data_IF_697804055184
#
_entry.id   IF_697804055184
#
_cell.length_a   1.000
_cell.length_b   1.000
_cell.length_c   1.000
_cell.angle_alpha   90.00
_cell.angle_beta   90.00
_cell.angle_gamma   90.00
#
_symmetry.space_group_name_H-M   'P 1'
#
loop_
_entity.id
_entity.type
_entity.pdbx_description
1 polymer ?
#
# COMPACT_ATOMS: atom_id res chain seq x y z
N UNK A 1 7.21 44.94 31.92
CA UNK A 1 6.32 44.37 30.92
C UNK A 1 6.76 42.91 31.18
N UNK A 2 6.12 42.26 31.37
CA UNK A 2 6.35 40.73 31.25
C UNK A 2 5.36 40.10 30.02
N UNK A 3 6.41 39.62 29.00
CA UNK A 3 5.73 39.24 28.18
C UNK A 3 5.18 37.33 28.36
N UNK A 4 3.61 37.33 28.38
CA UNK A 4 3.28 35.79 28.61
C UNK A 4 3.72 35.30 27.09
N UNK A 5 4.32 34.43 27.69
CA UNK A 5 4.56 33.29 26.13
C UNK A 5 3.39 32.54 26.27
N UNK A 6 2.65 32.26 25.05
CA UNK A 6 1.35 31.10 25.49
C UNK A 6 2.43 29.92 24.53
N UNK A 7 2.34 29.16 25.73
CA UNK A 7 2.64 27.93 24.91
C UNK A 7 1.64 27.02 24.46
N UNK A 8 0.88 27.31 23.08
CA UNK A 8 0.71 26.20 22.25
C UNK A 8 1.24 24.75 22.50
N UNK A 9 0.51 23.92 23.47
CA UNK A 9 0.38 22.34 23.66
C UNK A 9 -0.25 21.93 22.62
N UNK A 10 0.62 21.41 21.91
CA UNK A 10 -0.14 20.71 21.22
C UNK A 10 -0.45 19.75 21.45
N UNK A 11 -1.50 19.34 21.84
CA UNK A 11 -2.61 18.30 22.25
C UNK A 11 -2.56 16.81 21.18
N UNK A 12 -1.15 15.84 21.26
CA UNK A 12 -1.53 15.01 20.33
C UNK A 12 -2.44 13.61 20.98
N UNK A 13 -3.70 14.32 20.59
CA UNK A 13 -4.55 12.91 20.86
C UNK A 13 -3.98 11.11 20.30
N UNK A 14 -3.69 10.56 20.65
CA UNK A 14 -3.52 9.10 19.96
C UNK A 14 -4.76 8.66 20.50
N UNK A 15 -5.51 8.94 19.93
CA UNK A 15 -7.57 7.96 19.83
C UNK A 15 -6.63 6.39 19.31
N UNK A 16 -5.98 5.71 19.66
CA UNK A 16 -6.02 3.96 19.31
C UNK A 16 -7.27 3.51 19.51
N UNK A 17 -7.97 3.71 18.30
CA UNK A 17 -8.71 2.61 18.13
C UNK A 17 -9.08 2.20 16.40
N UNK A 18 -7.93 1.23 16.43
CA UNK A 18 -7.74 0.42 15.05
C UNK A 18 -9.11 0.09 15.35
N UNK A 19 -9.88 -0.02 14.60
CA UNK A 19 -11.24 -0.51 13.98
C UNK A 19 -10.27 -1.22 12.36
N UNK A 20 -10.17 -2.00 12.35
CA UNK A 20 -9.34 -2.55 11.04
C UNK A 20 -10.61 -2.60 10.07
N UNK A 21 -10.06 -1.32 9.10
CA UNK A 21 -11.32 -1.28 7.81
C UNK A 21 -11.57 -2.51 7.28
N UNK A 22 -11.80 -2.84 6.73
CA UNK A 22 -12.49 -3.95 5.60
C UNK A 22 -11.22 -3.59 4.63
N UNK A 23 -10.53 -4.92 4.27
CA UNK A 23 -9.67 -4.19 3.18
C UNK A 23 -10.20 -4.84 1.94
N UNK A 24 -10.27 -3.80 1.10
CA UNK A 24 -10.73 -3.81 0.06
C UNK A 24 -10.08 -4.23 -1.46
N UNK A 25 -8.82 -4.72 -0.85
CA UNK A 25 -7.70 -5.40 -2.01
C UNK A 25 -8.39 -7.06 -2.20
N UNK A 26 -9.21 -7.57 -2.89
CA UNK A 26 -8.97 -9.29 -3.26
C UNK A 26 -7.78 -10.21 -3.73
N UNK A 27 -7.55 -11.40 -3.12
CA UNK A 27 -6.72 -11.81 -2.84
C UNK A 27 -5.16 -11.01 -2.69
N UNK A 28 -5.35 -10.29 -1.31
CA UNK A 28 -3.49 -9.27 -1.50
C UNK A 28 -2.89 -10.36 -0.71
N UNK A 29 -3.19 -11.47 -0.46
CA UNK A 29 -1.55 -12.30 0.17
C UNK A 29 -1.56 -13.06 -1.16
N UNK A 30 -1.94 -13.13 -2.03
CA UNK A 30 -1.84 -13.92 -2.89
C UNK A 30 -2.00 -15.27 -2.99
N UNK A 31 -2.92 -16.01 -2.65
CA UNK A 31 -3.53 -17.23 -2.14
C UNK A 31 -4.39 -17.89 -3.29
N UNK A 32 -4.48 -17.13 -4.34
CA UNK A 32 -5.58 -18.03 -5.21
C UNK A 32 -4.53 -17.58 -6.66
N UNK A 33 -4.31 -18.47 -7.04
CA UNK A 33 -4.11 -19.69 -7.66
C UNK A 33 -3.53 -20.56 -6.29
N UNK A 34 -3.95 -21.14 -5.46
CA UNK A 34 -3.07 -22.54 -5.13
C UNK A 34 -2.13 -23.14 -5.87
N UNK A 35 -0.68 -23.09 -5.82
CA UNK A 35 -0.41 -23.70 -6.71
C UNK A 35 1.01 -24.58 -5.79
N UNK A 36 1.42 -25.65 -6.60
CA UNK A 36 2.06 -26.95 -5.99
C UNK A 36 3.44 -26.11 -4.81
N UNK A 37 3.06 -26.70 -3.80
CA UNK A 37 4.30 -26.11 -2.59
C UNK A 37 5.69 -26.45 -3.44
N UNK A 38 6.60 -25.52 -2.87
CA UNK A 38 8.30 -25.41 -3.63
C UNK A 38 8.38 -25.49 -4.99
N UNK A 39 7.02 -24.64 -5.72
CA UNK A 39 7.02 -24.01 -7.03
C UNK A 39 6.53 -22.98 -7.52
N UNK A 40 6.91 -22.33 -8.96
CA UNK A 40 6.63 -21.23 -8.94
C UNK A 40 6.04 -21.42 -10.67
N UNK A 41 4.82 -20.42 -10.86
CA UNK A 41 4.12 -20.60 -12.16
C UNK A 41 3.89 -19.40 -12.52
N UNK A 42 3.75 -18.39 -14.07
CA UNK A 42 3.53 -17.20 -14.24
C UNK A 42 1.79 -17.35 -14.97
N UNK A 43 1.39 -16.33 -14.37
CA UNK A 43 -0.21 -15.89 -14.79
C UNK A 43 -0.51 -14.71 -15.43
N UNK A 44 -1.54 -14.47 -16.13
CA UNK A 44 -1.23 -13.24 -17.26
C UNK A 44 -2.74 -12.76 -16.45
N UNK A 45 -3.20 -12.99 -15.58
CA UNK A 45 -4.25 -12.58 -14.06
C UNK A 45 -4.41 -13.88 -13.09
N UNK A 46 -4.29 -13.28 -11.94
CA UNK A 46 -5.24 -13.73 -10.79
C UNK A 46 -5.91 -13.37 -10.29
N UNK A 47 -7.12 -14.23 -9.06
CA UNK A 47 -8.15 -13.08 -8.90
C UNK A 47 -7.91 -12.23 -8.30
N UNK A 48 -8.67 -11.32 -8.31
CA UNK A 48 -8.74 -9.68 -7.88
C UNK A 48 -7.87 -9.13 -9.00
N UNK A 49 -6.81 -9.48 -9.83
CA UNK A 49 -5.80 -8.87 -10.23
C UNK A 49 -5.50 -9.08 -11.63
N UNK A 50 -5.23 -7.89 -12.35
CA UNK A 50 -4.61 -8.06 -13.92
C UNK A 50 -3.59 -7.77 -13.73
N UNK A 51 -2.60 -8.26 -14.65
CA UNK A 51 -1.21 -7.63 -15.48
C UNK A 51 -1.24 -7.24 -16.53
N UNK A 52 0.02 -6.14 -16.88
CA UNK A 52 0.99 -5.97 -17.87
C UNK A 52 2.61 -6.40 -18.14
N UNK A 53 2.50 -6.91 -19.33
CA UNK A 53 3.84 -7.17 -19.48
C UNK A 53 3.68 -8.72 -19.49
N UNK A 54 4.95 -9.84 -18.33
CA UNK A 54 5.41 -10.54 -18.92
C UNK A 54 4.63 -11.64 -17.65
N UNK A 55 3.42 -11.30 -17.13
CA UNK A 55 2.28 -11.36 -16.37
C UNK A 55 3.02 -11.90 -14.71
N UNK A 56 1.98 -12.37 -13.67
CA UNK A 56 3.03 -12.50 -12.60
C UNK A 56 3.37 -13.72 -12.39
N UNK A 57 4.44 -14.06 -11.47
CA UNK A 57 5.17 -15.41 -11.06
C UNK A 57 4.14 -15.62 -9.45
N UNK A 58 3.81 -16.41 -9.72
CA UNK A 58 3.20 -16.70 -7.93
C UNK A 58 4.21 -17.71 -7.48
N UNK A 59 4.55 -17.82 -5.87
CA UNK A 59 5.70 -18.64 -5.84
C UNK A 59 4.77 -19.27 -4.18
N UNK A 60 5.12 -20.49 -4.37
CA UNK A 60 4.59 -21.13 -3.28
C UNK A 60 6.44 -21.26 -2.63
N UNK A 61 6.57 -20.92 -1.26
CA UNK A 61 7.66 -20.64 -0.36
C UNK A 61 8.87 -21.63 -1.24
N UNK A 62 9.15 -21.02 -2.06
CA UNK A 62 10.47 -21.09 -3.15
C UNK A 62 11.19 -19.67 -3.85
N UNK A 63 12.72 -19.57 -3.71
CA UNK A 63 13.69 -18.16 -3.89
C UNK A 63 13.13 -17.95 -2.59
N UNK A 64 12.68 -17.83 -1.49
CA UNK A 64 11.93 -16.96 -0.43
C UNK A 64 11.25 -17.34 0.70
N UNK A 65 10.13 -17.39 1.57
CA UNK A 65 9.13 -17.85 2.03
C UNK A 65 8.22 -16.33 1.62
N UNK A 66 6.98 -16.74 2.27
CA UNK A 66 5.53 -15.79 2.26
C UNK A 66 5.69 -15.26 3.49
N UNK A 67 5.38 -14.05 3.57
CA UNK A 67 5.07 -13.11 4.55
C UNK A 67 3.32 -13.74 5.41
N UNK A 68 2.86 -13.39 4.53
CA UNK A 68 1.29 -14.07 4.89
C UNK A 68 1.23 -15.25 4.20
N UNK A 69 0.45 -16.08 5.03
CA UNK A 69 0.17 -17.47 4.05
C UNK A 69 0.95 -18.46 3.71
N UNK A 70 1.17 -18.81 2.74
CA UNK A 70 2.28 -19.99 2.11
C UNK A 70 2.89 -19.18 0.93
N UNK A 71 1.95 -18.32 0.01
CA UNK A 71 2.44 -17.46 -1.14
C UNK A 71 2.81 -16.21 -1.28
N UNK A 72 3.97 -15.75 -2.34
CA UNK A 72 4.01 -14.39 -2.63
C UNK A 72 4.08 -14.43 -3.88
N UNK A 73 4.17 -12.98 -4.63
CA UNK A 73 4.13 -13.17 -6.03
C UNK A 73 5.65 -11.92 -6.21
N UNK A 74 6.32 -12.39 -7.46
CA UNK A 74 7.34 -11.78 -8.15
C UNK A 74 6.97 -10.85 -9.58
N UNK A 75 7.48 -9.91 -9.57
CA UNK A 75 6.65 -8.93 -11.02
C UNK A 75 8.32 -8.79 -12.08
N UNK A 76 9.31 -9.69 -11.65
CA UNK A 76 10.57 -10.31 -13.15
C UNK A 76 9.97 -11.38 -13.24
N UNK A 77 8.66 -11.60 -14.40
CA UNK A 77 8.18 -12.86 -14.65
C UNK A 77 9.52 -14.36 -15.28
N UNK A 78 9.35 -14.95 -15.27
CA UNK A 78 9.73 -15.76 -16.23
C UNK A 78 8.98 -15.40 -17.26
N UNK A 79 10.09 -15.83 -18.13
CA UNK A 79 9.38 -15.87 -20.12
C UNK A 79 9.86 -16.40 -21.12
N UNK A 80 9.25 -17.32 -21.51
CA UNK A 80 9.66 -18.22 -21.87
C UNK A 80 9.62 -17.75 -23.81
N UNK A 81 10.59 -17.69 -25.08
CA UNK A 81 11.80 -18.85 -24.79
C UNK A 81 13.12 -18.32 -24.09
N UNK A 82 13.26 -17.14 -23.99
CA UNK A 82 14.33 -16.39 -23.78
C UNK A 82 14.51 -15.32 -22.63
N UNK A 83 13.28 -15.20 -21.58
CA UNK A 83 13.55 -14.50 -20.78
C UNK A 83 14.02 -12.84 -20.90
N UNK A 84 13.42 -12.37 -22.09
CA UNK A 84 13.46 -10.86 -22.50
C UNK A 84 12.20 -10.22 -22.23
N UNK A 85 12.14 -8.75 -21.41
CA UNK A 85 11.49 -8.42 -21.47
C UNK A 85 10.15 -9.17 -19.95
N UNK A 86 11.10 -9.47 -19.11
CA UNK A 86 9.97 -10.15 -17.75
C UNK A 86 9.65 -8.62 -16.67
N UNK A 87 10.24 -7.86 -16.91
CA UNK A 87 9.24 -7.40 -15.95
C UNK A 87 8.05 -6.54 -16.60
N UNK A 88 6.97 -6.87 -15.19
CA UNK A 88 5.47 -7.19 -15.40
C UNK A 88 4.85 -5.61 -14.39
N UNK A 89 3.78 -5.43 -14.70
CA UNK A 89 2.94 -4.87 -13.52
C UNK A 89 1.77 -5.78 -13.13
N UNK A 90 1.26 -5.58 -11.90
CA UNK A 90 -0.04 -5.84 -11.39
C UNK A 90 -0.80 -4.91 -11.07
N UNK A 91 -2.25 -4.96 -11.12
CA UNK A 91 -2.75 -3.96 -10.78
C UNK A 91 -4.21 -5.04 -10.54
N UNK A 92 -4.98 -3.78 -9.54
CA UNK A 92 -6.35 -3.80 -9.17
C UNK A 92 -6.90 -2.65 -9.06
N UNK A 93 -7.99 -2.83 -10.13
CA UNK A 93 -9.30 -1.42 -9.32
C UNK A 93 -10.30 -1.31 -8.11
N UNK A 94 -9.72 -0.30 -7.42
CA UNK A 94 -10.60 -0.48 -6.00
C UNK A 94 -12.03 0.29 -5.64
N UNK A 95 -12.99 -0.05 -5.64
CA UNK A 95 -14.23 0.54 -5.45
C UNK A 95 -13.93 1.69 -3.69
N UNK A 96 -13.71 3.16 -3.72
CA UNK A 96 -13.07 3.85 -2.82
C UNK A 96 -14.38 4.71 -2.79
N UNK A 97 -14.22 5.48 -1.49
CA UNK A 97 -15.19 7.10 -1.06
C UNK A 97 -14.65 8.03 -1.84
N UNK A 98 -14.92 8.60 -2.63
CA UNK A 98 -14.52 10.04 -2.73
C UNK A 98 -13.93 10.75 -1.45
N UNK A 99 -12.38 11.84 -1.59
CA UNK A 99 -12.05 12.35 -0.53
C UNK A 99 -12.04 11.37 0.86
N UNK A 100 -12.15 10.11 1.16
CA UNK A 100 -11.78 9.61 2.10
C UNK A 100 -10.31 8.94 2.12
N UNK A 101 -10.23 9.03 2.99
CA UNK A 101 -8.30 8.81 3.03
C UNK A 101 -8.47 7.27 3.59
N UNK A 102 -7.59 6.28 2.97
CA UNK A 102 -7.56 5.03 3.02
C UNK A 102 -5.77 4.50 3.47
N UNK A 103 -5.47 3.54 4.28
CA UNK A 103 -4.10 3.17 4.43
C UNK A 103 -3.78 1.81 3.19
N UNK A 104 -3.10 2.39 2.44
CA UNK A 104 -2.48 1.24 1.57
C UNK A 104 -1.12 0.52 2.53
N UNK A 105 -1.09 -0.84 2.46
CA UNK A 105 0.25 -1.33 2.68
C UNK A 105 0.30 -2.45 2.50
N UNK A 106 2.11 -3.09 2.09
CA UNK A 106 2.07 -4.54 1.51
C UNK A 106 3.58 -4.54 2.10
N UNK A 107 3.42 -6.18 2.09
CA UNK A 107 5.29 -6.53 2.71
C UNK A 107 5.65 -6.81 1.34
N UNK A 108 7.06 -5.81 1.39
CA UNK A 108 8.11 -6.23 0.44
C UNK A 108 9.56 -7.32 1.11
N UNK A 109 10.07 -7.53 0.20
CA UNK A 109 11.66 -8.73 0.17
C UNK A 109 11.97 -8.63 -0.96
N UNK A 110 13.43 -8.25 -0.91
CA UNK A 110 14.09 -8.70 -1.88
C UNK A 110 14.46 -9.96 -2.11
N UNK A 111 14.30 -10.66 -3.10
CA UNK A 111 14.83 -12.11 -3.60
C UNK A 111 15.99 -12.44 -3.00
N UNK A 112 15.84 -13.67 -2.89
CA UNK A 112 17.31 -14.06 -1.91
C UNK A 112 18.60 -14.31 -2.81
N UNK A 113 19.75 -13.91 -2.30
CA UNK A 113 20.89 -13.94 -3.11
C UNK A 113 21.08 -13.59 -4.30
N UNK A 114 19.86 -12.09 -4.58
CA UNK A 114 19.78 -11.43 -5.86
C UNK A 114 20.70 -9.54 -5.14
N UNK A 115 21.46 -8.86 -6.48
CA UNK A 115 21.71 -7.65 -6.01
C UNK A 115 19.94 -6.34 -5.79
N UNK A 116 20.57 -5.24 -5.82
CA UNK A 116 19.19 -4.24 -5.98
C UNK A 116 18.72 -4.55 -7.54
N UNK A 117 19.47 -3.91 -8.05
CA UNK A 117 19.05 -3.87 -9.41
C UNK A 117 18.52 -4.41 -9.99
N UNK A 118 17.97 -5.97 -9.36
CA UNK A 118 16.54 -6.59 -10.06
C UNK A 118 15.85 -6.28 -9.29
N UNK A 119 15.99 -6.12 -7.62
CA UNK A 119 14.67 -6.10 -6.66
C UNK A 119 13.81 -5.28 -6.58
N UNK A 120 13.49 -4.18 -7.91
CA UNK A 120 12.67 -3.27 -7.62
C UNK A 120 11.65 -2.98 -8.27
N UNK A 121 10.89 -2.63 -6.77
CA UNK A 121 8.85 -2.74 -7.10
C UNK A 121 8.61 -1.26 -6.68
N UNK A 122 7.87 -0.24 -7.57
CA UNK A 122 7.35 0.63 -7.88
C UNK A 122 5.66 0.44 -7.60
N UNK A 123 5.52 0.92 -6.92
CA UNK A 123 3.77 1.11 -6.55
C UNK A 123 3.37 2.80 -6.77
N UNK A 124 1.95 2.64 -7.43
CA UNK A 124 1.32 3.57 -8.05
C UNK A 124 -0.23 3.77 -7.43
N UNK A 125 -0.39 4.88 -7.36
CA UNK A 125 -2.20 5.15 -7.03
C UNK A 125 -2.59 6.07 -8.04
N UNK A 126 -3.51 5.49 -9.19
CA UNK A 126 -4.21 6.43 -9.80
C UNK A 126 -3.27 7.04 -11.19
N UNK A 127 -2.23 5.98 -11.44
CA UNK A 127 -1.03 6.74 -12.24
C UNK A 127 0.34 7.12 -11.28
N UNK A 128 0.00 7.74 -10.43
CA UNK A 128 0.78 8.58 -9.56
C UNK A 128 1.78 8.19 -8.93
N UNK A 129 3.10 7.42 -8.69
CA UNK A 129 3.97 7.25 -8.16
C UNK A 129 3.82 7.41 -6.66
N UNK A 130 4.09 6.84 -6.01
CA UNK A 130 4.11 6.84 -4.36
C UNK A 130 5.53 6.67 -3.87
N UNK A 131 6.10 5.17 -4.48
CA UNK A 131 7.66 5.07 -4.04
C UNK A 131 8.09 3.63 -5.09
N UNK A 132 9.43 4.04 -4.86
CA UNK A 132 10.24 2.81 -5.88
C UNK A 132 10.92 1.96 -4.66
N UNK A 133 10.49 0.97 -4.49
CA UNK A 133 11.32 0.15 -3.42
C UNK A 133 12.26 -1.05 -4.05
N UNK A 134 13.68 -1.02 -3.28
CA UNK A 134 14.87 -2.01 -3.66
C UNK A 134 15.44 -2.34 -2.29
N UNK A 135 16.68 -3.43 -2.75
CA UNK A 135 17.05 -4.32 -1.46
C UNK A 135 18.34 -5.22 -2.02
N UNK A 136 19.00 -5.12 -1.51
CA UNK A 136 19.97 -6.71 -2.08
C UNK A 136 19.13 -7.74 -1.00
N UNK A 137 19.13 -8.75 -1.53
CA UNK A 137 19.06 -10.15 -1.14
C UNK A 137 19.44 -10.99 0.20
N UNK A 138 19.40 -11.26 1.36
CA UNK A 138 20.24 -11.70 1.79
C UNK A 138 19.99 -13.92 1.48
N UNK A 139 20.28 -14.45 2.56
CA UNK A 139 20.37 -15.58 2.43
C UNK A 139 19.10 -16.27 2.86
N UNK A 140 18.11 -15.60 3.27
CA UNK A 140 16.51 -15.71 3.77
C UNK A 140 15.32 -14.49 3.72
N UNK A 141 14.57 -14.57 3.16
CA UNK A 141 13.86 -12.96 2.84
C UNK A 141 13.36 -12.30 4.33
N UNK A 142 13.49 -11.01 4.30
CA UNK A 142 13.70 -10.00 5.29
C UNK A 142 12.58 -9.15 4.68
N UNK A 143 11.64 -9.45 5.35
CA UNK A 143 10.10 -8.48 4.94
C UNK A 143 9.78 -7.20 5.43
N UNK A 144 9.78 -6.08 4.35
CA UNK A 144 9.40 -4.79 5.57
C UNK A 144 8.03 -4.49 4.91
N UNK A 145 7.31 -3.74 5.50
CA UNK A 145 5.82 -3.20 5.86
C UNK A 145 6.48 -1.94 5.13
N UNK A 146 5.55 -1.15 4.07
CA UNK A 146 5.36 0.06 3.35
C UNK A 146 3.75 0.27 3.80
N UNK A 147 3.63 1.72 4.28
CA UNK A 147 2.63 2.40 4.53
C UNK A 147 2.61 3.69 3.79
N UNK A 148 1.34 3.66 3.41
CA UNK A 148 0.82 4.92 2.44
C UNK A 148 -0.60 5.36 2.63
N UNK A 149 -0.61 6.63 3.38
CA UNK A 149 -1.88 7.54 3.02
C UNK A 149 -2.12 8.07 1.47
N UNK A 150 -3.66 7.26 1.16
CA UNK A 150 -4.06 7.77 0.17
C UNK A 150 -5.72 8.02 -0.23
N UNK A 151 -5.50 9.18 -0.77
CA UNK A 151 -7.53 9.19 -1.22
C UNK A 151 -7.77 8.73 -2.20
N UNK A 152 -9.02 8.70 -1.87
CA UNK A 152 -9.83 7.80 -3.01
C UNK A 152 -10.95 8.61 -3.69
N UNK A 153 -10.59 8.50 -4.85
CA UNK A 153 -12.06 9.05 -6.10
C UNK A 153 -13.03 8.51 -6.59
N UNK A 154 -13.11 7.35 -5.76
CA UNK A 154 -14.56 6.69 -6.22
C UNK A 154 -13.78 4.99 -6.98
N UNK A 155 -13.04 5.31 -7.59
CA UNK A 155 -12.62 3.93 -8.38
C UNK A 155 -11.20 4.12 -8.58
N UNK A 156 -10.48 3.55 -8.00
CA UNK A 156 -9.13 4.28 -8.30
C UNK A 156 -8.01 2.63 -8.49
N UNK A 157 -7.32 2.92 -9.01
CA UNK A 157 -6.40 2.09 -9.84
C UNK A 157 -4.88 2.00 -9.00
N UNK A 158 -4.61 0.53 -8.04
CA UNK A 158 -3.41 0.36 -6.95
C UNK A 158 -2.62 -0.33 -8.43
N UNK A 159 -1.46 0.03 -9.03
CA UNK A 159 -0.50 -1.11 -8.99
C UNK A 159 1.26 -0.92 -8.66
N UNK A 160 1.33 -2.20 -9.08
CA UNK A 160 2.86 -2.41 -8.81
C UNK A 160 3.43 -2.84 -9.68
N UNK A 161 4.25 -2.51 -10.13
CA UNK A 161 5.74 -2.77 -11.34
C UNK A 161 6.86 -3.02 -10.75
N UNK A 162 7.26 -3.88 -11.42
CA UNK A 162 8.92 -4.35 -11.61
C UNK A 162 9.73 -3.45 -12.03
N UNK A 163 10.98 -2.78 -11.04
CA UNK A 163 11.88 -2.24 -12.10
C UNK A 163 13.25 -2.59 -12.07
N UNK A 164 14.75 -2.08 -12.58
CA UNK A 164 15.32 -2.49 -12.30
C UNK A 164 16.02 -3.20 -13.46
N UNK A 165 16.56 -4.04 -13.95
CA UNK A 165 17.23 -5.52 -15.30
C UNK A 165 16.08 -6.40 -15.19
N UNK A 166 16.19 -6.56 -16.48
CA UNK A 166 14.69 -7.67 -16.90
C UNK A 166 15.49 -8.87 -16.78
N UNK A 167 15.61 -9.62 -16.03
CA UNK A 167 16.68 -11.01 -15.54
C UNK A 167 15.62 -12.11 -15.28
N UNK A 168 14.43 -12.04 -15.15
CA UNK A 168 14.13 -13.40 -14.82
C UNK A 168 13.51 -13.38 -12.89
N UNK A 169 13.98 -12.14 -12.33
CA UNK A 169 14.49 -12.95 -10.89
C UNK A 169 14.12 -10.94 -10.37
N UNK A 170 13.06 -11.07 -9.36
CA UNK A 170 12.58 -9.64 -9.14
C UNK A 170 12.56 -9.88 -7.78
N UNK A 171 12.21 -8.46 -6.72
CA UNK A 171 11.56 -8.36 -5.97
C UNK A 171 10.14 -9.04 -5.36
N UNK A 172 10.06 -9.79 -4.34
CA UNK A 172 8.82 -10.11 -3.66
C UNK A 172 8.17 -9.20 -3.32
N UNK A 173 6.48 -9.45 -3.60
CA UNK A 173 5.48 -8.61 -2.87
C UNK A 173 4.92 -9.24 -2.39
N UNK A 174 3.78 -9.31 -0.87
CA UNK A 174 2.97 -9.85 -0.24
C UNK A 174 1.88 -8.72 0.47
N UNK A 175 1.24 -9.91 0.80
CA UNK A 175 -0.03 -8.87 2.01
C UNK A 175 0.05 -7.01 1.78
N UNK A 176 -0.41 -7.67 0.98
CA UNK A 176 -1.39 -6.03 0.23
C UNK A 176 -2.50 -6.26 0.62
N UNK A 177 -3.09 -4.03 1.64
CA UNK A 177 -4.02 -4.25 1.96
C UNK A 177 -4.30 -2.76 1.45
N UNK A 178 -5.54 -2.47 1.56
CA UNK A 178 -6.07 -1.34 1.43
C UNK A 178 -7.41 -0.98 2.39
N UNK A 179 -7.02 -0.17 3.45
CA UNK A 179 -8.41 -0.17 4.02
C UNK A 179 -8.51 1.51 4.84
N UNK A 180 -10.04 1.88 4.66
CA UNK A 180 -10.03 3.05 5.19
C UNK A 180 -9.79 3.67 6.63
N UNK A 181 -9.48 4.61 6.43
CA UNK A 181 -8.83 5.03 7.96
C UNK A 181 -10.05 5.90 8.61
N UNK A 182 -10.28 5.81 9.40
CA UNK A 182 -11.68 6.48 10.08
C UNK A 182 -11.24 8.32 10.51
N UNK A 183 -11.89 9.02 10.37
CA UNK A 183 -11.88 10.48 10.64
C UNK A 183 -12.14 10.09 12.27
N UNK A 184 -10.91 11.12 13.15
CA UNK A 184 -11.19 10.79 14.60
C UNK A 184 -12.49 11.40 14.94
N UNK A 185 -13.36 10.50 15.84
CA UNK A 185 -14.53 11.35 16.32
C UNK A 185 -14.18 12.74 16.87
N UNK A 186 -13.42 13.28 17.52
CA UNK A 186 -12.65 14.32 17.72
C UNK A 186 -13.37 15.39 16.92
N UNK A 187 -13.30 15.22 15.44
CA UNK A 187 -13.37 15.93 14.51
C UNK A 187 -14.64 16.48 14.49
N UNK A 188 -16.04 15.49 14.94
CA UNK A 188 -17.09 15.37 15.17
C UNK A 188 -17.70 16.45 16.01
N UNK A 189 -16.60 16.06 17.32
CA UNK A 189 -16.90 16.84 19.15
C UNK A 189 -16.38 18.40 18.59
N UNK A 190 -15.64 18.78 18.01
CA UNK A 190 -15.46 20.25 17.89
C UNK A 190 -15.58 21.15 16.88
N UNK A 191 -16.09 20.07 16.13
CA UNK A 191 -17.18 21.39 15.15
C UNK A 191 -18.28 22.48 15.43
N UNK A 192 -19.30 21.63 16.61
CA UNK A 192 -20.46 22.09 17.27
C UNK A 192 -19.79 23.01 18.39
N UNK A 193 -18.40 22.85 18.97
CA UNK A 193 -17.69 23.59 19.82
C UNK A 193 -17.46 24.71 19.04
N UNK A 194 -16.73 24.37 17.71
CA UNK A 194 -16.29 25.82 17.00
C UNK A 194 -17.39 26.86 16.23
N UNK A 195 -18.75 26.29 16.10
CA UNK A 195 -19.85 26.98 15.99
C UNK A 195 -20.38 27.90 17.34
N UNK A 196 -20.20 26.96 18.54
CA UNK A 196 -20.98 27.72 19.16
C UNK A 196 -20.16 28.87 19.94
N UNK A 197 -18.92 28.60 19.86
CA UNK A 197 -17.76 30.12 20.11
C UNK A 197 -17.65 30.97 19.36
N UNK A 198 -17.90 30.84 17.69
CA UNK A 198 -18.10 32.23 16.98
C UNK A 198 -20.00 32.36 16.64
N UNK A 199 -21.03 31.80 17.87
CA UNK A 199 -22.08 32.53 17.67
C UNK A 199 -22.45 33.17 18.88
N UNK A 200 -21.30 33.23 20.16
CA UNK A 200 -21.49 34.40 20.91
C UNK A 200 -20.87 35.49 21.25
N UNK A 201 -20.78 36.52 19.72
CA UNK A 201 -20.38 37.83 19.34
C UNK A 201 -21.90 38.12 19.63
N UNK A 202 -22.65 38.70 20.25
CA UNK A 202 -23.60 39.35 20.84
C UNK A 202 -23.29 40.49 20.69
N UNK A 203 -24.33 40.90 19.69
CA UNK A 203 -24.04 42.25 19.38
C UNK A 203 -23.94 43.18 20.42
N UNK A 204 -23.19 43.92 21.06
CA UNK A 204 -23.19 45.50 21.81
C UNK A 204 -23.77 46.12 21.47
N UNK A 205 -25.40 46.86 21.31
CA UNK A 205 -25.87 47.50 20.87
C UNK A 205 -25.84 48.94 21.88
N UNK A 206 -24.75 49.69 21.59
CA UNK A 206 -24.79 51.28 22.38
C UNK A 206 -25.61 52.12 21.83
N UNK A 207 -26.78 52.02 22.66
CA UNK A 207 -27.95 53.15 22.14
C UNK A 207 -27.36 54.41 22.30
N UNK A 208 -27.62 55.40 21.94
CA UNK A 208 -27.67 56.96 22.16
C UNK A 208 -26.83 57.52 23.01
#
# INVERSE_FOLDING_TARGET
MRTIMLFMASLLFTVSANAAGVNLVVNGSFEDPDIATGSWSVHSAIDGWSTTGAGVEVRDNIAGTAYDGQQFVELDSHRWPNNTNTNSSIHQTLNTIIGQSYLLSFAYSARINQPSTTNGISVFWNGLELDSVTATGGSTHNWTIFEYLVTGIGNDLLTFSATGTNDSLGGSLDAVSVSAVPIPAAAFLFAPALLGLLGLRRKTTIAS
#
